data_IF_127984225462
#
_entry.id   IF_127984225462
#
_cell.length_a   1.000
_cell.length_b   1.000
_cell.length_c   1.000
_cell.angle_alpha   90.00
_cell.angle_beta   90.00
_cell.angle_gamma   90.00
#
_symmetry.space_group_name_H-M   'P 1'
#
loop_
_entity.id
_entity.type
_entity.pdbx_description
1 polymer ?
#
# COMPACT_ATOMS: atom_id res chain seq x y z
N UNK A 1 -3.22 9.12 -6.49
CA UNK A 1 -2.86 7.94 -6.73
C UNK A 1 -2.11 7.45 -8.06
N UNK A 2 -0.35 7.03 -7.70
CA UNK A 2 0.61 7.89 -8.06
C UNK A 2 1.25 6.38 -9.41
N UNK A 3 1.51 6.30 -10.26
CA UNK A 3 1.96 5.28 -11.06
C UNK A 3 3.39 5.61 -11.75
N UNK A 4 4.17 4.77 -11.16
CA UNK A 4 5.50 5.05 -11.63
C UNK A 4 5.32 3.82 -13.09
N UNK A 5 5.48 4.31 -14.06
CA UNK A 5 5.42 3.26 -15.86
C UNK A 5 7.31 3.76 -15.97
N UNK A 6 7.54 2.63 -16.78
CA UNK A 6 8.78 2.89 -17.24
C UNK A 6 8.72 3.49 -18.37
N UNK A 7 9.56 3.97 -18.53
CA UNK A 7 10.13 4.49 -20.03
C UNK A 7 9.43 3.92 -21.28
N UNK A 8 9.58 2.42 -20.80
CA UNK A 8 9.67 1.67 -22.55
C UNK A 8 7.78 1.08 -22.35
N UNK A 9 7.38 1.48 -21.37
CA UNK A 9 5.94 1.58 -21.55
C UNK A 9 5.22 -0.23 -21.41
N UNK A 10 6.00 -0.94 -21.27
CA UNK A 10 5.29 -2.41 -20.78
C UNK A 10 5.77 -2.82 -19.41
N UNK A 11 6.18 -2.52 -18.62
CA UNK A 11 6.27 -2.74 -17.45
C UNK A 11 5.74 -1.99 -16.37
N UNK A 12 4.68 -2.48 -15.47
CA UNK A 12 4.37 -1.52 -14.00
C UNK A 12 5.32 -1.82 -13.09
N UNK A 13 6.02 -0.91 -12.74
CA UNK A 13 7.27 -1.06 -11.23
C UNK A 13 6.15 -1.09 -9.83
N UNK A 14 5.05 0.30 -9.58
CA UNK A 14 4.98 0.30 -8.37
C UNK A 14 2.97 0.80 -8.55
N UNK A 15 2.30 0.76 -7.85
CA UNK A 15 1.07 1.27 -7.80
C UNK A 15 1.29 1.80 -6.20
N UNK A 16 0.82 3.43 -5.91
CA UNK A 16 0.65 3.34 -4.35
C UNK A 16 -0.46 4.34 -4.49
N UNK A 17 -1.69 3.21 -3.60
CA UNK A 17 -3.02 4.01 -3.25
C UNK A 17 -3.30 3.99 -1.86
N UNK A 18 -4.02 5.32 -1.83
CA UNK A 18 -4.57 5.92 -0.29
C UNK A 18 -5.99 6.48 -0.51
N UNK A 19 -6.45 6.34 0.32
CA UNK A 19 -7.85 7.39 0.63
C UNK A 19 -7.28 8.67 1.53
N UNK A 20 -8.14 9.58 0.88
CA UNK A 20 -7.51 10.94 1.60
C UNK A 20 -8.16 10.96 2.97
N UNK A 21 -9.30 10.39 3.53
CA UNK A 21 -9.18 10.36 4.52
C UNK A 21 -8.39 9.68 5.77
N UNK A 22 -7.42 8.46 5.08
CA UNK A 22 -6.62 7.65 5.44
C UNK A 22 -5.13 8.13 6.01
N UNK A 23 -4.67 9.22 4.85
CA UNK A 23 -3.79 10.00 4.69
C UNK A 23 -3.95 11.30 6.09
N UNK A 24 -4.92 12.02 6.07
CA UNK A 24 -5.54 13.15 7.13
C UNK A 24 -5.66 12.25 8.70
N UNK A 25 -6.61 11.01 8.48
CA UNK A 25 -6.47 10.75 10.02
C UNK A 25 -5.24 9.86 10.11
N UNK A 26 -4.62 9.33 9.64
CA UNK A 26 -2.52 8.79 9.99
C UNK A 26 -2.28 9.96 11.14
N UNK A 27 -2.22 10.85 11.12
CA UNK A 27 -2.22 11.74 12.06
C UNK A 27 -2.15 11.64 13.68
N UNK A 28 -3.55 11.00 13.31
CA UNK A 28 -4.20 10.91 14.81
C UNK A 28 -3.93 9.33 14.98
N UNK A 29 -3.71 8.74 14.48
CA UNK A 29 -3.03 7.04 14.67
C UNK A 29 -1.87 7.13 15.69
N UNK A 30 -1.80 6.03 15.82
CA UNK A 30 -0.49 5.57 17.03
C UNK A 30 0.69 5.73 15.69
N UNK A 31 1.81 6.02 16.11
CA UNK A 31 3.70 5.12 16.02
C UNK A 31 3.43 4.20 15.68
N UNK A 32 2.63 2.88 14.93
CA UNK A 32 2.53 1.83 14.96
C UNK A 32 2.06 1.54 13.54
N UNK A 33 2.79 0.71 12.71
CA UNK A 33 2.80 -0.07 11.21
C UNK A 33 3.07 -1.08 10.60
N UNK A 34 1.96 -2.14 10.79
CA UNK A 34 1.50 -3.20 10.50
C UNK A 34 1.69 -3.56 8.93
N UNK A 35 2.49 -4.14 8.35
CA UNK A 35 2.73 -4.66 7.38
C UNK A 35 2.54 -6.02 6.82
N UNK A 36 1.52 -6.80 5.99
CA UNK A 36 1.25 -7.77 5.66
C UNK A 36 1.25 -7.45 3.97
N UNK A 37 2.09 -8.90 3.53
CA UNK A 37 2.00 -9.16 2.43
C UNK A 37 1.57 -10.20 1.69
N UNK A 38 1.66 -10.51 0.90
CA UNK A 38 1.22 -11.81 -0.16
C UNK A 38 1.51 -11.71 -1.62
N UNK A 39 1.88 -12.62 -2.13
CA UNK A 39 2.45 -13.20 -3.50
C UNK A 39 1.58 -12.80 -4.40
N UNK A 40 1.67 -12.65 -5.63
CA UNK A 40 0.37 -12.13 -6.60
C UNK A 40 1.24 -13.42 -7.14
N UNK A 41 -0.01 -14.36 -7.96
CA UNK A 41 -0.05 -15.39 -9.03
C UNK A 41 -1.11 -14.85 -10.25
N UNK A 42 -0.25 -14.66 -10.59
CA UNK A 42 -0.56 -14.19 -12.25
C UNK A 42 0.79 -13.72 -13.52
N UNK A 43 0.43 -13.00 -14.09
CA UNK A 43 0.84 -12.96 -15.38
C UNK A 43 1.85 -11.59 -14.97
N UNK A 44 1.40 -10.81 -13.93
CA UNK A 44 2.32 -9.93 -13.11
C UNK A 44 2.71 -10.54 -11.81
N UNK A 45 4.02 -10.60 -12.04
CA UNK A 45 4.62 -11.22 -10.58
C UNK A 45 5.42 -10.24 -9.84
N UNK A 46 4.87 -10.36 -7.98
CA UNK A 46 4.98 -9.28 -7.71
C UNK A 46 4.32 -9.28 -6.28
N UNK A 47 4.34 -8.61 -5.42
CA UNK A 47 4.39 -8.80 -3.56
C UNK A 47 3.12 -7.80 -4.04
N UNK A 48 1.57 -8.09 -2.98
CA UNK A 48 0.75 -6.96 -2.43
C UNK A 48 1.07 -6.83 -1.26
N UNK A 49 1.50 -5.73 -0.45
CA UNK A 49 1.71 -5.55 0.38
C UNK A 49 0.50 -4.17 1.31
N UNK A 50 0.01 -5.02 2.31
CA UNK A 50 -1.24 -3.90 2.81
C UNK A 50 -0.23 -3.54 4.04
N UNK A 51 -1.20 -1.63 4.54
CA UNK A 51 -0.43 -1.50 5.17
C UNK A 51 -1.66 -1.10 6.47
N UNK A 52 -1.86 -1.71 7.54
CA UNK A 52 -2.91 -1.13 8.54
C UNK A 52 -1.80 -0.48 10.01
N UNK A 53 -2.54 0.30 10.79
CA UNK A 53 -2.14 1.34 11.77
C UNK A 53 -3.43 0.69 12.82
N UNK A 54 -3.24 0.71 14.23
CA UNK A 54 -3.70 1.00 15.43
C UNK A 54 -4.79 2.11 15.49
N UNK A 55 -5.70 3.05 15.94
CA UNK A 55 -5.91 4.07 16.18
C UNK A 55 -5.67 4.76 17.93
N UNK A 56 -5.72 5.76 18.30
CA UNK A 56 -6.35 6.23 19.40
C UNK A 56 -7.10 5.11 20.39
N UNK A 57 -7.97 4.68 20.01
CA UNK A 57 -9.44 4.19 20.53
C UNK A 57 -9.00 2.70 20.15
N UNK A 58 -7.91 2.12 19.86
CA UNK A 58 -7.62 0.58 19.50
C UNK A 58 -8.48 -0.10 18.72
N UNK A 59 -8.89 0.86 18.03
CA UNK A 59 -9.61 0.34 16.18
C UNK A 59 -8.18 0.09 15.03
N UNK A 60 -8.77 -0.96 14.26
CA UNK A 60 -7.86 -1.03 12.98
C UNK A 60 -8.53 -0.18 11.79
N UNK A 61 -7.17 0.75 11.65
CA UNK A 61 -7.49 1.70 10.84
C UNK A 61 -6.74 1.21 9.55
N UNK A 62 -7.31 0.83 8.54
CA UNK A 62 -6.72 0.40 7.22
C UNK A 62 -5.97 1.60 6.03
N UNK A 63 -4.64 1.88 6.24
CA UNK A 63 -4.20 3.23 5.78
C UNK A 63 -3.88 3.08 4.28
N UNK A 64 -3.03 2.11 3.86
CA UNK A 64 -2.28 1.43 2.15
C UNK A 64 -2.64 0.02 2.35
N UNK A 65 -2.97 0.33 0.66
CA UNK A 65 -3.11 -0.63 -0.02
C UNK A 65 -1.64 -0.43 -1.25
N UNK A 66 -0.73 -1.09 -1.19
CA UNK A 66 0.70 -1.06 -1.63
C UNK A 66 0.84 -1.99 -3.00
N UNK A 67 0.93 -2.03 -3.99
CA UNK A 67 1.14 -3.04 -4.79
C UNK A 67 2.81 -2.93 -5.23
N UNK A 68 3.55 -3.17 -4.85
CA UNK A 68 4.69 -3.56 -4.85
C UNK A 68 5.23 -4.77 -6.33
N UNK A 69 5.58 -4.15 -7.65
CA UNK A 69 6.09 -4.89 -8.64
C UNK A 69 7.59 -4.54 -8.68
N UNK A 70 8.36 -6.18 -7.50
CA UNK A 70 9.70 -5.90 -8.60
C UNK A 70 9.88 -8.43 -8.38
N UNK A 71 10.24 -8.52 -9.53
CA UNK A 71 10.98 -7.84 -10.26
C UNK A 71 10.70 -8.58 -11.86
#
# INVERSE_FOLDING_TARGET
>A
MEFDVDSKGRHFKCLFFAFEACIHDFKYCRPMLLLDGTFLKGRHKGCLLAATTKDGNQGIFSVYLLLLLKQ
#
